data_IF_566227650227
#
_entry.id   IF_566227650227
#
_cell.length_a   1.000
_cell.length_b   1.000
_cell.length_c   1.000
_cell.angle_alpha   90.00
_cell.angle_beta   90.00
_cell.angle_gamma   90.00
#
_symmetry.space_group_name_H-M   'P 1'
#
loop_
_entity.id
_entity.type
_entity.pdbx_description
1 polymer ?
#
# COMPACT_ATOMS: atom_id res chain seq x y z
N UNK A 1 13.88 -16.02 19.41
CA UNK A 1 13.14 -14.70 18.74
C UNK A 1 13.04 -14.92 17.20
N UNK A 2 11.55 -15.63 16.88
CA UNK A 2 11.31 -16.67 15.87
C UNK A 2 10.58 -15.61 14.36
N UNK A 3 11.00 -15.75 13.29
CA UNK A 3 11.08 -14.99 12.38
C UNK A 3 9.60 -15.41 11.32
N UNK A 4 8.59 -15.14 11.93
CA UNK A 4 6.94 -15.19 11.50
C UNK A 4 6.84 -14.14 10.69
N UNK A 5 7.38 -13.53 10.90
CA UNK A 5 6.83 -11.90 9.88
C UNK A 5 8.01 -11.29 9.55
N UNK A 6 8.01 -10.62 8.63
CA UNK A 6 8.79 -9.75 7.56
C UNK A 6 9.17 -8.57 8.40
N UNK A 7 10.56 -8.72 8.68
CA UNK A 7 11.32 -7.40 9.20
C UNK A 7 11.75 -6.36 8.28
N UNK A 8 11.35 -5.63 7.97
CA UNK A 8 11.85 -4.45 6.86
C UNK A 8 13.67 -4.83 7.06
N UNK A 9 14.49 -3.77 6.37
CA UNK A 9 15.54 -3.52 6.53
C UNK A 9 15.66 -2.32 6.91
N UNK A 10 14.54 -1.47 7.32
CA UNK A 10 14.50 -0.15 7.62
C UNK A 10 12.87 0.26 8.39
N UNK A 11 13.15 0.53 9.45
CA UNK A 11 11.35 0.39 10.19
C UNK A 11 10.59 1.43 9.59
N UNK A 12 9.50 0.45 9.85
CA UNK A 12 8.05 1.16 9.19
C UNK A 12 7.97 3.04 9.71
N UNK A 13 8.55 2.96 11.46
CA UNK A 13 8.48 4.40 11.75
C UNK A 13 9.64 5.35 11.17
N UNK A 14 11.12 5.00 10.52
CA UNK A 14 11.41 6.01 10.28
C UNK A 14 11.12 6.12 8.63
N UNK A 15 10.62 5.17 7.81
CA UNK A 15 9.84 5.72 6.40
C UNK A 15 8.84 6.45 7.18
N UNK A 16 8.26 6.62 7.94
CA UNK A 16 6.60 7.11 7.66
C UNK A 16 7.19 8.67 8.56
N UNK A 17 8.48 8.56 8.88
CA UNK A 17 9.17 10.30 9.55
C UNK A 17 10.03 10.45 8.09
N UNK A 18 10.55 10.11 7.10
CA UNK A 18 11.44 9.86 5.83
C UNK A 18 10.01 10.70 5.05
N UNK A 19 8.59 10.09 5.20
CA UNK A 19 7.65 10.21 3.91
C UNK A 19 7.36 12.32 4.59
N UNK A 20 7.73 12.73 5.72
CA UNK A 20 7.61 14.02 6.14
C UNK A 20 8.60 14.61 6.51
N UNK A 21 10.08 14.06 5.89
CA UNK A 21 11.22 14.69 6.34
C UNK A 21 11.49 16.36 5.48
N UNK A 22 11.31 16.15 4.06
CA UNK A 22 11.07 17.56 3.39
C UNK A 22 9.68 17.62 2.95
N UNK A 23 9.48 18.80 2.50
CA UNK A 23 8.50 19.33 1.94
C UNK A 23 8.36 19.00 0.20
N UNK A 24 9.72 18.68 -0.40
CA UNK A 24 9.62 18.28 -2.09
C UNK A 24 9.64 16.71 -1.57
N UNK A 25 9.89 15.86 -1.11
CA UNK A 25 10.01 14.78 -0.55
C UNK A 25 8.40 14.01 -0.88
N UNK A 26 7.43 14.63 -0.48
CA UNK A 26 6.14 14.50 0.00
C UNK A 26 5.11 14.77 -1.06
N UNK A 27 5.52 15.70 -2.10
CA UNK A 27 5.45 16.08 -2.90
C UNK A 27 5.68 15.16 -4.61
N UNK A 28 6.94 15.27 -4.64
CA UNK A 28 6.97 14.36 -4.96
C UNK A 28 6.33 12.92 -5.28
N UNK A 29 6.28 12.29 -4.13
CA UNK A 29 5.22 10.70 -3.63
C UNK A 29 3.76 11.20 -4.25
N UNK A 30 3.75 12.15 -3.61
CA UNK A 30 2.16 12.51 -4.45
C UNK A 30 1.65 12.61 -6.03
N UNK A 31 3.14 13.82 -6.36
CA UNK A 31 3.07 13.45 -7.83
C UNK A 31 3.26 11.88 -8.72
N UNK A 32 4.13 10.89 -7.84
CA UNK A 32 4.29 10.10 -8.85
C UNK A 32 3.32 9.39 -8.98
N UNK A 33 2.34 9.00 -7.57
CA UNK A 33 1.03 8.39 -7.09
C UNK A 33 -0.04 8.62 -8.28
N UNK A 34 0.03 10.32 -8.43
CA UNK A 34 -0.92 10.46 -9.01
C UNK A 34 -0.81 10.25 -10.47
N UNK A 35 0.57 10.14 -10.93
CA UNK A 35 0.49 9.68 -13.02
C UNK A 35 0.21 8.58 -12.37
N UNK A 36 0.40 7.21 -11.61
CA UNK A 36 0.08 6.32 -11.95
C UNK A 36 -1.06 6.10 -12.21
N UNK A 37 -1.82 6.57 -10.91
CA UNK A 37 -3.50 6.99 -11.03
C UNK A 37 -4.05 7.56 -12.46
N UNK A 38 -3.70 8.40 -12.96
CA UNK A 38 -4.22 8.88 -14.15
C UNK A 38 -3.80 7.99 -15.20
N UNK A 39 -2.83 6.84 -15.36
CA UNK A 39 -2.42 5.46 -15.84
C UNK A 39 -3.51 4.60 -15.72
N UNK A 40 -4.56 4.75 -14.88
CA UNK A 40 -5.32 3.59 -14.21
C UNK A 40 -6.23 2.85 -15.08
N UNK A 41 -6.23 1.81 -15.12
CA UNK A 41 -7.59 1.16 -16.22
C UNK A 41 -8.72 1.27 -15.29
N UNK A 42 -9.66 1.22 -15.78
CA UNK A 42 -10.99 0.98 -14.84
C UNK A 42 -11.05 -0.76 -14.21
N UNK A 43 -11.27 -1.08 -13.13
CA UNK A 43 -11.56 -2.16 -12.90
C UNK A 43 -12.95 -2.38 -11.74
N UNK A 44 -13.34 -3.28 -12.54
CA UNK A 44 -14.81 -4.01 -11.27
C UNK A 44 -14.78 -3.76 -9.95
N UNK A 45 -13.43 -4.37 -9.70
CA UNK A 45 -13.38 -4.41 -7.86
C UNK A 45 -12.23 -3.24 -7.69
N UNK A 46 -11.62 -2.36 -8.58
CA UNK A 46 -10.47 -1.50 -7.75
C UNK A 46 -11.05 -0.20 -8.11
N UNK A 47 -11.19 0.78 -7.95
CA UNK A 47 -11.80 2.15 -7.43
C UNK A 47 -10.28 3.02 -7.97
N UNK A 48 -9.68 3.88 -8.89
CA UNK A 48 -8.84 4.81 -9.12
C UNK A 48 -8.53 5.31 -7.95
N UNK A 49 -9.47 5.73 -7.09
CA UNK A 49 -8.71 6.76 -5.68
C UNK A 49 -8.37 5.66 -4.55
N UNK A 50 -8.38 4.40 -4.95
CA UNK A 50 -8.12 2.95 -3.70
C UNK A 50 -6.94 2.76 -4.75
N UNK A 51 -6.39 2.70 -6.06
CA UNK A 51 -5.14 2.50 -6.63
C UNK A 51 -4.50 3.48 -6.27
N UNK A 52 -4.37 5.19 -6.11
CA UNK A 52 -3.83 5.69 -6.25
C UNK A 52 -3.61 6.03 -4.39
N UNK A 53 -4.17 5.54 -3.37
CA UNK A 53 -3.98 5.27 -1.72
C UNK A 53 -3.02 4.47 -2.09
N UNK A 54 -3.50 3.09 -2.34
CA UNK A 54 -2.40 2.15 -2.67
C UNK A 54 -1.06 2.01 -2.98
N UNK A 55 -0.61 2.96 -4.66
CA UNK A 55 0.05 3.54 -4.71
C UNK A 55 1.45 4.16 -3.94
N UNK A 56 0.89 5.34 -3.40
CA UNK A 56 1.51 5.71 -2.04
C UNK A 56 1.83 5.24 -1.62
N UNK A 57 1.18 4.31 -0.07
CA UNK A 57 1.42 3.54 0.48
C UNK A 57 2.76 2.38 -0.02
N UNK A 58 2.94 2.03 -1.17
CA UNK A 58 3.92 1.15 -2.02
C UNK A 58 5.23 2.04 -2.28
N UNK A 59 4.90 3.32 -2.63
CA UNK A 59 6.57 4.42 -3.17
C UNK A 59 6.67 4.65 -1.80
N UNK A 60 6.04 4.98 -0.02
CA UNK A 60 6.06 5.48 0.90
C UNK A 60 7.02 3.94 1.68
N UNK A 61 6.51 3.03 1.97
CA UNK A 61 6.94 1.95 2.70
C UNK A 61 7.55 1.00 2.00
N UNK A 62 7.19 0.45 0.65
CA UNK A 62 7.50 -0.52 -0.23
C UNK A 62 6.67 -1.69 -0.18
N UNK A 63 5.67 -1.17 0.56
CA UNK A 63 4.39 -2.60 0.93
C UNK A 63 3.06 -2.04 0.42
N UNK A 64 2.13 -2.89 -0.61
CA UNK A 64 0.76 -2.28 -0.70
C UNK A 64 0.19 -3.39 -0.68
N UNK A 65 -0.62 -4.00 -0.21
CA UNK A 65 -1.52 -4.77 0.60
C UNK A 65 -3.05 -4.17 0.13
N UNK A 66 -3.39 -4.78 -0.14
CA UNK A 66 -5.08 -4.74 -0.94
C UNK A 66 -5.94 -6.07 0.07
N UNK A 67 -6.87 -5.61 0.79
CA UNK A 67 -7.97 -6.14 1.12
C UNK A 67 -8.89 -6.82 0.37
N UNK A 68 -9.04 -7.99 0.39
CA UNK A 68 -10.40 -8.33 -0.70
C UNK A 68 -11.69 -8.67 0.31
N UNK A 69 -12.81 -7.42 0.52
CA UNK A 69 -14.11 -7.31 0.71
C UNK A 69 -14.69 -7.88 -0.20
N UNK A 70 -15.61 -9.48 0.65
CA UNK A 70 -16.19 -9.92 0.50
C UNK A 70 -17.17 -10.10 0.59
N UNK A 71 -18.45 -10.16 0.05
CA UNK A 71 -19.97 -10.58 0.32
C UNK A 71 -20.34 -11.58 1.07
N UNK A 72 -21.53 -11.58 1.53
CA UNK A 72 -22.46 -12.40 2.29
C UNK A 72 -22.10 -14.16 1.52
N UNK A 73 -22.24 -14.04 0.51
CA UNK A 73 -21.93 -15.22 -0.64
C UNK A 73 -20.49 -15.73 -0.60
N UNK A 74 -19.46 -14.92 -0.08
CA UNK A 74 -18.00 -15.27 -0.89
C UNK A 74 -17.32 -15.09 -1.58
N UNK A 75 -17.98 -14.14 -3.13
CA UNK A 75 -18.13 -13.50 -3.76
C UNK A 75 -17.10 -12.00 -3.64
N UNK A 76 -16.26 -11.41 -4.63
CA UNK A 76 -15.49 -10.27 -4.08
C UNK A 76 -16.39 -8.65 -4.72
N UNK A 77 -16.48 -8.53 -3.48
CA UNK A 77 -17.64 -6.97 -3.58
C UNK A 77 -16.56 -5.76 -4.00
N UNK A 78 -15.27 -5.55 -3.27
CA UNK A 78 -14.33 -4.70 -3.53
C UNK A 78 -12.99 -4.92 -2.72
N UNK A 79 -12.19 -4.29 -3.75
CA UNK A 79 -10.18 -4.56 -3.09
C UNK A 79 -10.14 -3.10 -2.95
N UNK A 80 -9.39 -3.21 -1.22
CA UNK A 80 -9.50 -2.04 -0.36
C UNK A 80 -7.96 -1.97 -0.10
N UNK A 81 -7.29 -0.41 0.19
CA UNK A 81 -5.96 -0.48 0.44
C UNK A 81 -5.62 -0.56 1.95
N UNK A 82 -5.45 -1.84 2.73
CA UNK A 82 -5.47 -1.61 3.96
C UNK A 82 -4.19 -0.80 4.48
N UNK A 83 -3.81 -0.49 5.69
CA UNK A 83 -3.06 0.86 6.10
C UNK A 83 -1.62 0.23 5.89
N UNK A 84 -0.63 0.59 5.32
CA UNK A 84 0.63 -0.18 4.95
C UNK A 84 1.59 -0.65 6.28
N UNK A 85 1.17 0.26 7.27
CA UNK A 85 2.51 0.50 8.47
C UNK A 85 1.66 -0.29 9.24
N UNK A 86 0.42 -0.90 9.27
CA UNK A 86 -0.29 -2.34 10.24
C UNK A 86 -0.29 -3.41 9.61
N UNK A 87 -0.56 -3.61 8.61
CA UNK A 87 -0.07 -4.93 8.03
C UNK A 87 1.20 -5.72 8.24
N UNK A 88 0.54 -7.09 8.79
CA UNK A 88 2.01 -8.20 9.06
C UNK A 88 2.36 -8.79 8.34
N UNK A 89 3.00 -8.92 7.52
CA UNK A 89 3.36 -9.64 6.23
C UNK A 89 3.92 -11.04 7.23
N UNK A 90 3.88 -12.72 6.76
CA UNK A 90 4.65 -13.62 7.35
C UNK A 90 5.88 -13.36 6.48
N UNK A 91 7.12 -13.48 6.94
CA UNK A 91 8.28 -13.75 6.49
C UNK A 91 8.36 -14.79 4.97
N UNK A 92 7.81 -15.57 5.18
CA UNK A 92 7.66 -17.01 4.00
C UNK A 92 7.24 -16.15 2.68
N UNK A 93 5.80 -15.15 3.08
CA UNK A 93 4.90 -14.97 1.82
C UNK A 93 5.42 -14.40 0.69
N UNK A 94 6.08 -14.84 0.01
CA UNK A 94 6.41 -14.28 -1.78
C UNK A 94 5.41 -14.24 -1.96
N UNK A 95 5.58 -12.76 -2.65
CA UNK A 95 4.54 -11.95 -3.56
C UNK A 95 5.29 -10.54 -3.95
#
# INVERSE_FOLDING_TARGET
MGGEWFEPPVGFAALAKSFRASTHHSSALFFKANVLASTFRPHRWLSRHAFERWALDFLTFGNGCLERRRDMVGGTLRLEPALAKHVRRKADCCL
#
